data_IF_470297270115
#
_entry.id   IF_470297270115
#
_cell.length_a   1.000
_cell.length_b   1.000
_cell.length_c   1.000
_cell.angle_alpha   90.00
_cell.angle_beta   90.00
_cell.angle_gamma   90.00
#
_symmetry.space_group_name_H-M   'P 1'
#
loop_
_entity.id
_entity.type
_entity.pdbx_description
1 polymer ?
#
# COMPACT_ATOMS: atom_id res chain seq x y z
N UNK A 1 -0.97 0.65 -13.27
CA UNK A 1 -1.19 -0.70 -13.97
C UNK A 1 -1.25 -1.43 -15.33
N UNK A 2 -1.50 -0.40 -16.03
CA UNK A 2 -1.28 -0.33 -17.58
C UNK A 2 -0.09 0.04 -18.18
N UNK A 3 0.14 1.37 -17.55
CA UNK A 3 1.52 1.73 -18.16
C UNK A 3 2.95 1.64 -18.06
N UNK A 4 2.90 1.03 -16.85
CA UNK A 4 3.97 0.16 -17.03
C UNK A 4 3.74 -1.27 -17.05
N UNK A 5 4.67 -2.49 -17.20
CA UNK A 5 3.58 -3.84 -17.98
C UNK A 5 3.99 -4.64 -16.03
N UNK A 6 3.65 -4.17 -15.47
CA UNK A 6 3.06 -4.62 -13.77
C UNK A 6 2.85 -6.21 -13.93
N UNK A 7 1.77 -6.33 -14.78
CA UNK A 7 1.19 -7.74 -15.03
C UNK A 7 1.81 -8.55 -15.41
N UNK A 8 2.58 -7.94 -16.72
CA UNK A 8 3.32 -9.14 -18.07
C UNK A 8 4.50 -9.30 -16.98
N UNK A 9 5.34 -8.28 -16.08
CA UNK A 9 6.96 -8.61 -15.48
C UNK A 9 6.39 -9.74 -14.33
N UNK A 10 7.25 -10.45 -14.09
CA UNK A 10 6.52 -11.19 -12.85
C UNK A 10 7.34 -10.86 -11.92
N UNK A 11 8.18 -9.98 -11.78
CA UNK A 11 8.88 -9.07 -10.76
C UNK A 11 8.44 -8.39 -10.04
N UNK A 12 7.67 -7.61 -10.47
CA UNK A 12 6.40 -6.38 -10.29
C UNK A 12 5.35 -7.16 -9.94
N UNK A 13 4.69 -8.41 -10.29
CA UNK A 13 3.74 -9.13 -10.25
C UNK A 13 3.55 -9.70 -8.59
N UNK A 14 4.87 -10.05 -7.60
CA UNK A 14 5.38 -10.39 -6.68
C UNK A 14 5.29 -9.42 -5.54
N UNK A 15 5.57 -8.07 -5.72
CA UNK A 15 4.60 -7.00 -4.66
C UNK A 15 3.10 -6.69 -4.60
N UNK A 16 3.36 -6.52 -5.80
CA UNK A 16 1.22 -6.29 -6.50
C UNK A 16 0.56 -7.46 -5.16
N UNK A 17 1.01 -8.85 -5.01
CA UNK A 17 0.13 -9.43 -4.31
C UNK A 17 0.44 -9.52 -2.76
N UNK A 18 2.04 -9.31 -2.84
CA UNK A 18 2.50 -9.73 -1.02
C UNK A 18 2.21 -8.07 -0.33
N UNK A 19 2.50 -7.44 -1.20
CA UNK A 19 2.07 -6.30 -0.68
C UNK A 19 0.62 -6.28 0.40
N UNK A 20 -0.49 -6.07 -0.48
CA UNK A 20 -1.82 -6.05 0.07
C UNK A 20 -2.18 -7.26 0.99
N UNK A 21 -1.25 -8.37 0.99
CA UNK A 21 -1.58 -9.32 2.25
C UNK A 21 -0.90 -8.78 3.12
N UNK A 22 0.38 -8.41 3.22
CA UNK A 22 1.18 -8.22 4.36
C UNK A 22 0.14 -6.84 5.01
N UNK A 23 -0.94 -5.97 4.31
CA UNK A 23 -1.31 -5.09 4.61
C UNK A 23 -2.41 -5.00 5.26
N UNK A 24 -2.88 -6.27 4.80
CA UNK A 24 -4.21 -6.52 4.98
C UNK A 24 -3.99 -7.69 6.47
N UNK A 25 -3.33 -8.16 6.61
CA UNK A 25 -3.01 -8.54 7.95
C UNK A 25 -2.54 -8.26 8.81
N UNK A 26 -1.42 -6.78 8.76
CA UNK A 26 -1.83 -5.69 9.56
C UNK A 26 -2.17 -5.14 10.35
N UNK A 27 -3.38 -4.74 9.10
CA UNK A 27 -4.78 -3.98 9.42
C UNK A 27 -5.46 -5.10 10.60
N UNK A 28 -5.86 -5.75 10.02
CA UNK A 28 -6.68 -7.10 10.90
C UNK A 28 -5.96 -6.86 12.06
N UNK A 29 -4.60 -7.71 12.51
CA UNK A 29 -4.10 -8.14 14.07
C UNK A 29 -4.66 -6.18 14.75
N UNK A 30 -4.73 -5.28 14.51
CA UNK A 30 -4.39 -3.82 14.27
C UNK A 30 -5.78 -3.31 15.17
N UNK A 31 -6.63 -4.13 14.29
CA UNK A 31 -8.11 -3.95 14.61
C UNK A 31 -8.52 -5.28 15.42
N UNK A 32 -8.09 -6.00 15.48
CA UNK A 32 -8.22 -7.27 16.75
C UNK A 32 -7.50 -6.93 18.40
N UNK A 33 -6.25 -6.09 17.99
CA UNK A 33 -5.84 -5.93 19.23
C UNK A 33 -6.31 -4.73 20.08
N UNK A 34 -7.71 -3.75 19.46
CA UNK A 34 -8.39 -2.58 19.83
C UNK A 34 -7.47 -1.48 19.60
N UNK A 35 -6.32 -1.37 18.55
CA UNK A 35 -5.67 -0.39 18.12
C UNK A 35 -6.43 0.35 17.37
N UNK A 36 -7.10 0.13 16.96
CA UNK A 36 -8.05 0.76 15.64
C UNK A 36 -9.40 0.42 15.83
N UNK A 37 -10.47 1.50 16.41
CA UNK A 37 -11.75 1.30 16.23
C UNK A 37 -12.29 0.75 14.67
N UNK A 38 -12.89 -0.39 15.61
CA UNK A 38 -13.49 -1.29 14.05
C UNK A 38 -14.63 -0.07 13.11
N UNK A 39 -14.17 -0.29 11.87
CA UNK A 39 -15.15 0.68 11.07
C UNK A 39 -16.52 0.11 10.78
N UNK A 40 -16.66 1.10 11.53
CA UNK A 40 -18.88 1.51 11.61
C UNK A 40 -19.15 1.58 10.10
N UNK A 41 -18.54 2.23 9.38
CA UNK A 41 -19.24 2.65 8.39
C UNK A 41 -18.55 2.40 6.78
N UNK A 42 -18.97 1.79 5.81
CA UNK A 42 -18.20 1.29 4.60
C UNK A 42 -18.00 1.96 4.06
N UNK A 43 -17.00 3.33 4.06
CA UNK A 43 -16.82 3.99 3.19
C UNK A 43 -16.25 3.72 1.58
N UNK A 44 -17.00 4.60 0.53
CA UNK A 44 -16.84 4.17 -0.64
C UNK A 44 -15.28 3.56 -1.06
N UNK A 45 -15.05 2.80 -1.68
CA UNK A 45 -13.54 2.65 -2.42
C UNK A 45 -12.94 3.60 -3.40
N UNK A 46 -13.77 4.95 -3.32
CA UNK A 46 -13.27 5.71 -4.02
C UNK A 46 -12.57 7.29 -3.33
N UNK A 47 -13.04 6.99 -1.95
CA UNK A 47 -12.79 8.51 -1.12
C UNK A 47 -11.09 7.73 -0.82
N UNK A 48 -10.19 9.00 -0.86
CA UNK A 48 -8.76 9.12 -0.14
C UNK A 48 -9.13 8.27 1.32
N UNK A 49 -7.73 7.35 1.07
CA UNK A 49 -7.90 6.46 2.51
C UNK A 49 -8.86 7.20 3.47
N UNK A 50 -9.54 6.21 4.41
CA UNK A 50 -10.79 6.07 5.52
C UNK A 50 -9.65 6.92 6.79
N UNK A 51 -8.73 7.38 6.42
CA UNK A 51 -7.81 8.12 7.75
C UNK A 51 -7.93 9.95 7.29
N UNK A 52 -8.22 9.97 6.30
CA UNK A 52 -8.22 11.70 5.44
C UNK A 52 -9.49 11.74 5.87
N UNK A 53 -10.79 10.97 5.67
CA UNK A 53 -12.16 11.71 5.99
C UNK A 53 -12.10 11.56 7.58
N UNK A 54 -11.18 10.98 8.41
CA UNK A 54 -11.57 11.17 9.66
C UNK A 54 -10.39 11.92 10.62
N UNK A 55 -9.02 12.63 9.39
CA UNK A 55 -8.62 13.79 9.72
C UNK A 55 -9.51 15.31 9.66
N UNK A 56 -10.25 15.18 8.43
CA UNK A 56 -11.11 16.12 8.12
C UNK A 56 -12.05 16.40 9.00
N UNK A 57 -12.20 15.29 9.70
CA UNK A 57 -13.35 15.52 10.81
C UNK A 57 -12.96 16.29 12.62
N UNK A 58 -11.68 16.52 12.27
CA UNK A 58 -11.22 17.30 13.53
C UNK A 58 -10.60 16.20 14.70
N UNK A 59 -10.78 14.76 14.71
CA UNK A 59 -9.78 14.25 15.30
C UNK A 59 -8.39 13.01 14.92
N UNK A 60 -7.16 13.18 14.84
CA UNK A 60 -6.43 12.53 14.91
C UNK A 60 -6.73 11.14 15.44
N UNK A 61 -7.47 10.55 14.90
CA UNK A 61 -8.17 9.01 15.30
C UNK A 61 -6.74 7.92 15.24
N UNK A 62 -6.84 7.02 16.00
CA UNK A 62 -5.70 6.13 15.25
C UNK A 62 -5.99 5.20 14.71
N UNK A 63 -6.65 5.34 13.49
CA UNK A 63 -6.87 4.77 12.08
C UNK A 63 -6.20 5.86 11.34
N UNK A 64 -6.01 7.14 11.39
CA UNK A 64 -4.98 7.74 10.69
C UNK A 64 -3.67 7.69 10.95
N UNK A 65 -3.05 6.86 12.13
CA UNK A 65 -1.83 6.60 12.48
C UNK A 65 -1.25 5.65 11.90
N UNK A 66 -2.54 4.36 11.88
CA UNK A 66 -2.50 2.98 11.02
C UNK A 66 -2.43 3.06 9.72
N UNK A 67 -3.06 3.96 9.01
CA UNK A 67 -3.05 4.22 7.46
C UNK A 67 -1.50 4.81 7.19
N UNK A 68 -0.96 5.65 7.96
CA UNK A 68 0.32 6.18 7.39
C UNK A 68 1.40 5.57 7.65
N UNK A 69 0.99 4.68 8.79
CA UNK A 69 2.30 3.43 9.18
C UNK A 69 2.09 2.48 7.48
N UNK A 70 1.16 1.96 7.40
CA UNK A 70 0.38 1.01 6.16
C UNK A 70 0.70 1.41 5.15
N UNK A 71 1.02 2.51 4.76
CA UNK A 71 1.79 3.36 3.61
C UNK A 71 3.33 3.89 3.42
N UNK A 72 3.80 3.72 4.80
CA UNK A 72 5.04 3.55 4.50
C UNK A 72 5.69 2.25 4.85
N UNK A 73 4.89 1.30 5.17
CA UNK A 73 5.58 0.00 4.89
C UNK A 73 5.06 -0.39 3.57
N UNK A 74 4.60 -0.05 2.91
CA UNK A 74 3.86 -0.57 1.36
C UNK A 74 5.05 0.03 0.68
N UNK A 75 5.50 1.62 0.71
CA UNK A 75 6.09 1.71 0.28
C UNK A 75 8.07 1.94 0.55
N UNK A 76 8.12 0.77 1.34
CA UNK A 76 9.42 0.20 1.97
C UNK A 76 9.37 -1.38 0.87
N UNK A 77 8.09 -1.73 1.44
CA UNK A 77 8.03 -2.91 0.35
C UNK A 77 8.14 -2.69 -0.94
N UNK A 78 7.44 -1.64 -1.51
CA UNK A 78 7.46 -1.83 -3.07
C UNK A 78 8.85 -1.07 -3.86
N UNK A 79 9.67 -0.23 -2.86
CA UNK A 79 10.92 0.01 -3.06
C UNK A 79 12.51 -0.84 -3.48
N UNK A 80 12.38 -1.77 -2.83
CA UNK A 80 13.26 -3.23 -3.62
C UNK A 80 12.87 -3.68 -4.88
N UNK A 81 11.77 -3.86 -5.01
CA UNK A 81 11.87 -4.24 -6.45
C UNK A 81 11.15 -3.10 -7.66
N UNK A 82 10.69 -2.50 -6.78
CA UNK A 82 10.80 -1.15 -7.83
C UNK A 82 12.33 -0.81 -8.46
N UNK A 83 13.45 -0.87 -7.49
CA UNK A 83 14.94 -0.35 -8.09
C UNK A 83 15.30 -1.74 -8.40
N UNK A 84 14.67 -2.87 -8.86
CA UNK A 84 14.85 -3.58 -9.60
C UNK A 84 14.51 -3.46 -11.06
N UNK A 85 13.24 -3.49 -10.95
CA UNK A 85 12.59 -3.08 -12.04
C UNK A 85 13.66 -1.57 -12.91
N UNK A 86 13.25 -0.79 -12.31
CA UNK A 86 14.15 -0.01 -12.68
C UNK A 86 16.09 -0.20 -13.40
N UNK A 87 16.47 -0.74 -12.81
CA UNK A 87 17.63 -1.33 -13.16
C UNK A 87 17.61 -2.19 -14.40
N UNK A 88 16.21 -3.43 -14.33
CA UNK A 88 16.11 -3.93 -16.02
C UNK A 88 15.90 -2.77 -16.74
N UNK A 89 15.14 -1.79 -16.61
CA UNK A 89 15.08 -0.65 -18.07
C UNK A 89 16.11 -0.05 -18.22
N UNK A 90 17.22 0.16 -17.52
CA UNK A 90 18.47 1.10 -17.74
C UNK A 90 19.38 -0.10 -18.48
N UNK A 91 19.33 -1.60 -18.14
CA UNK A 91 20.12 -2.12 -19.27
C UNK A 91 19.28 -2.71 -20.35
N UNK A 92 17.94 -2.37 -20.60
CA UNK A 92 17.44 -2.70 -21.94
C UNK A 92 17.59 -1.37 -22.71
N UNK A 93 17.35 -0.42 -22.06
CA UNK A 93 17.80 1.31 -22.94
C UNK A 93 19.05 1.54 -23.08
N UNK A 94 20.47 0.64 -22.72
CA UNK A 94 21.82 0.40 -22.92
C UNK A 94 22.08 -0.13 -23.96
N UNK A 95 21.18 -1.09 -24.06
CA UNK A 95 21.15 -1.95 -25.39
C UNK A 95 21.94 -2.94 -25.51
N UNK A 96 21.78 -3.83 -24.51
CA UNK A 96 21.91 -5.29 -24.52
C UNK A 96 21.25 -6.25 -24.58
#
# INVERSE_FOLDING_TARGET
MFGTPVVMNPVLMIPFVVTPLVLGTIAWFATKWGFVNQVTQIAPWTLPDQSVLTWLQDLIGEQTVLSVVLIIIATLMYLPFYKIYDNSLVVEEQGK
#
